data_IF_747980470486
#
_entry.id   IF_747980470486
#
_cell.length_a   1.000
_cell.length_b   1.000
_cell.length_c   1.000
_cell.angle_alpha   90.00
_cell.angle_beta   90.00
_cell.angle_gamma   90.00
#
_symmetry.space_group_name_H-M   'P 1'
#
loop_
_entity.id
_entity.type
_entity.pdbx_description
1 polymer ?
#
# COMPACT_ATOMS: atom_id res chain seq x y z
N UNK A 1 -3.04 -12.59 23.15
CA UNK A 1 -2.62 -11.74 23.65
C UNK A 1 -0.68 -11.92 23.01
N UNK A 2 0.01 -12.28 22.69
CA UNK A 2 1.13 -12.39 21.58
C UNK A 2 1.87 -11.66 20.75
N UNK A 3 0.73 -11.08 20.21
CA UNK A 3 1.03 -9.91 19.20
C UNK A 3 1.24 -8.86 19.51
N UNK A 4 0.52 -8.10 20.53
CA UNK A 4 0.10 -6.83 21.18
C UNK A 4 2.02 -5.89 21.57
N UNK A 5 2.88 -7.28 21.56
CA UNK A 5 3.94 -6.26 22.29
C UNK A 5 5.15 -6.50 21.37
N UNK A 6 4.64 -6.67 19.92
CA UNK A 6 5.34 -6.62 18.97
C UNK A 6 5.87 -5.56 18.24
N UNK A 7 7.03 -5.05 18.19
CA UNK A 7 7.48 -4.09 17.06
C UNK A 7 6.80 -3.98 15.41
N UNK A 8 6.81 -3.14 15.02
CA UNK A 8 6.26 -3.48 13.59
C UNK A 8 7.69 -4.16 12.41
N UNK A 9 8.77 -4.48 12.94
CA UNK A 9 10.02 -4.54 12.10
C UNK A 9 9.85 -6.45 12.61
N UNK A 10 9.29 -6.80 13.29
CA UNK A 10 8.55 -8.00 13.26
C UNK A 10 7.59 -8.69 12.48
N UNK A 11 6.64 -7.91 12.29
CA UNK A 11 5.43 -8.03 11.08
C UNK A 11 6.18 -7.76 9.39
N UNK A 12 6.77 -6.86 9.50
CA UNK A 12 7.69 -6.83 7.95
C UNK A 12 8.42 -7.55 7.95
N UNK A 13 9.35 -8.55 9.04
CA UNK A 13 10.12 -9.52 8.69
C UNK A 13 8.98 -11.10 9.10
N UNK A 14 8.17 -11.27 9.17
CA UNK A 14 7.49 -12.32 8.67
C UNK A 14 6.30 -12.45 7.26
N UNK A 15 6.10 -10.63 6.84
CA UNK A 15 5.72 -10.94 5.53
C UNK A 15 6.65 -11.21 4.62
N UNK A 16 7.62 -10.53 4.35
CA UNK A 16 8.67 -10.76 3.89
C UNK A 16 9.36 -12.16 3.83
N UNK A 17 9.33 -12.77 5.28
CA UNK A 17 9.88 -14.01 5.33
C UNK A 17 9.15 -15.11 4.65
N UNK A 18 7.67 -14.89 4.52
CA UNK A 18 6.49 -15.43 3.84
C UNK A 18 6.83 -15.43 2.37
N UNK A 19 6.87 -14.18 1.84
CA UNK A 19 6.68 -13.85 0.82
C UNK A 19 7.73 -14.58 0.01
N UNK A 20 9.50 -14.33 0.22
CA UNK A 20 10.43 -15.54 -0.35
C UNK A 20 10.42 -16.50 0.18
N UNK A 21 9.56 -17.00 0.73
CA UNK A 21 9.42 -18.80 1.43
C UNK A 21 8.49 -19.49 0.12
N UNK A 22 7.06 -18.49 -0.20
CA UNK A 22 6.94 -19.02 -1.25
C UNK A 22 6.72 -18.42 -2.45
N UNK A 23 7.91 -17.64 -3.03
CA UNK A 23 8.19 -16.97 -4.07
C UNK A 23 8.24 -17.78 -5.24
N UNK A 24 8.39 -19.09 -5.22
CA UNK A 24 8.51 -19.94 -6.37
C UNK A 24 6.88 -20.25 -6.87
N UNK A 25 5.80 -20.25 -6.18
CA UNK A 25 4.84 -20.90 -6.05
C UNK A 25 4.14 -19.65 -6.35
N UNK A 26 4.16 -18.05 -5.73
CA UNK A 26 3.22 -17.11 -5.84
C UNK A 26 3.39 -16.63 -7.20
N UNK A 27 4.96 -16.99 -7.95
CA UNK A 27 4.95 -16.54 -9.52
C UNK A 27 4.32 -17.26 -10.49
N UNK A 28 3.32 -16.67 -10.80
CA UNK A 28 2.41 -16.87 -12.13
C UNK A 28 2.37 -16.94 -13.44
N UNK A 29 3.22 -16.16 -13.83
CA UNK A 29 3.48 -15.29 -15.25
C UNK A 29 5.35 -16.15 -15.43
N UNK A 30 5.47 -16.61 -17.05
CA UNK A 30 6.89 -16.50 -17.55
C UNK A 30 7.03 -15.57 -18.15
N UNK A 31 7.72 -14.42 -17.80
CA UNK A 31 8.06 -12.80 -18.13
C UNK A 31 8.68 -13.08 -19.82
N UNK A 32 8.77 -14.27 -20.52
CA UNK A 32 9.18 -14.94 -21.43
C UNK A 32 9.31 -14.11 -22.81
N UNK A 33 9.69 -13.07 -23.71
CA UNK A 33 9.25 -12.41 -24.32
C UNK A 33 8.49 -11.09 -24.00
N UNK A 34 8.42 -11.03 -23.15
CA UNK A 34 7.71 -9.14 -22.67
C UNK A 34 8.97 -8.08 -22.65
N UNK A 35 9.06 -6.78 -23.21
CA UNK A 35 10.25 -5.50 -23.03
C UNK A 35 10.17 -5.15 -21.84
N UNK A 36 9.22 -5.40 -21.15
CA UNK A 36 9.20 -4.46 -19.57
C UNK A 36 9.31 -5.43 -18.30
N UNK A 37 10.25 -5.18 -17.67
CA UNK A 37 10.48 -5.95 -16.42
C UNK A 37 9.21 -6.43 -15.29
N UNK A 38 8.90 -5.12 -14.88
CA UNK A 38 7.61 -5.60 -13.80
C UNK A 38 6.56 -4.95 -14.45
N UNK A 39 5.23 -4.98 -13.77
CA UNK A 39 3.62 -4.22 -13.78
C UNK A 39 3.38 -3.99 -12.60
N UNK A 40 3.77 -2.98 -12.26
CA UNK A 40 3.38 -2.16 -10.84
C UNK A 40 2.16 -1.51 -10.59
N UNK A 41 0.95 -2.13 -9.80
CA UNK A 41 -0.23 -1.87 -9.22
C UNK A 41 0.42 -0.50 -8.25
N UNK A 42 -0.50 0.12 -8.07
CA UNK A 42 -1.08 1.08 -7.11
C UNK A 42 -2.13 1.44 -7.05
N UNK A 43 -2.65 0.83 -5.54
CA UNK A 43 -3.54 1.13 -4.94
C UNK A 43 -3.90 1.32 -3.56
N UNK A 44 -4.70 2.00 -2.84
CA UNK A 44 -4.82 2.23 -1.18
C UNK A 44 -6.26 1.50 -0.84
N UNK A 45 -6.18 0.97 0.29
CA UNK A 45 -7.96 0.41 1.45
C UNK A 45 -7.90 1.21 2.12
N UNK A 46 -8.93 2.02 2.99
CA UNK A 46 -8.73 2.71 4.40
C UNK A 46 -10.08 1.88 5.24
N UNK A 47 -9.34 1.29 6.06
CA UNK A 47 -10.00 0.59 7.19
C UNK A 47 -10.27 1.59 8.28
N UNK A 48 -11.64 1.31 8.74
CA UNK A 48 -12.13 2.34 9.35
C UNK A 48 -11.39 2.13 11.22
N UNK A 49 -11.34 3.26 11.93
CA UNK A 49 -11.23 2.49 13.71
C UNK A 49 -12.24 3.00 14.10
N UNK A 50 -12.32 2.16 15.23
CA UNK A 50 -13.32 2.72 16.18
C UNK A 50 -12.80 3.43 17.67
N UNK A 51 -11.40 3.70 17.29
CA UNK A 51 -10.88 4.87 17.72
C UNK A 51 -10.18 5.62 17.12
N UNK A 52 -10.22 7.19 17.36
CA UNK A 52 -9.31 8.39 16.85
C UNK A 52 -7.74 8.49 16.91
N UNK A 53 -7.38 7.24 16.73
CA UNK A 53 -6.02 7.25 17.32
C UNK A 53 -4.91 7.55 15.86
N UNK A 54 -5.98 7.01 14.51
CA UNK A 54 -5.28 7.75 13.48
C UNK A 54 -6.34 8.53 12.90
N UNK A 55 -6.42 9.73 12.88
CA UNK A 55 -7.63 10.61 12.13
C UNK A 55 -8.35 10.29 11.09
N UNK A 56 -9.27 9.67 11.08
CA UNK A 56 -10.33 9.54 10.21
C UNK A 56 -11.04 10.71 9.47
N UNK A 57 -11.27 10.25 7.93
CA UNK A 57 -11.91 11.48 6.75
C UNK A 57 -13.39 11.63 7.32
N UNK A 58 -13.72 12.50 6.79
CA UNK A 58 -15.57 13.08 7.03
C UNK A 58 -15.97 13.96 8.26
N UNK A 59 -17.10 14.34 8.44
CA UNK A 59 -17.53 15.15 9.58
C UNK A 59 -17.37 15.24 10.56
N UNK A 60 -17.12 16.05 11.94
CA UNK A 60 -17.33 16.23 12.59
C UNK A 60 -18.49 15.65 13.51
N UNK A 61 -18.82 14.45 14.56
CA UNK A 61 -20.29 14.21 14.78
C UNK A 61 -20.65 15.40 15.62
N UNK A 62 -22.12 15.49 15.38
CA UNK A 62 -22.96 16.53 15.99
C UNK A 62 -23.71 15.58 17.59
N UNK A 63 -23.56 16.37 18.94
CA UNK A 63 -24.34 15.77 20.00
C UNK A 63 -23.41 14.71 20.52
N UNK A 64 -22.28 14.88 21.27
CA UNK A 64 -21.35 13.84 22.19
C UNK A 64 -20.60 13.02 22.07
N UNK A 65 -21.11 12.24 19.91
CA UNK A 65 -20.10 11.36 19.57
C UNK A 65 -19.06 11.72 19.16
N UNK A 66 -18.50 10.03 19.60
CA UNK A 66 -16.94 9.50 19.70
C UNK A 66 -16.99 10.26 17.99
N UNK A 67 -15.58 11.03 17.69
CA UNK A 67 -15.46 10.86 16.38
C UNK A 67 -14.86 8.99 15.92
N UNK A 68 -15.44 8.71 14.92
CA UNK A 68 -14.20 7.31 14.32
C UNK A 68 -12.83 7.77 13.92
N UNK A 69 -11.71 6.98 13.72
CA UNK A 69 -10.17 7.43 13.54
C UNK A 69 -10.69 6.21 11.94
N UNK A 70 -9.44 6.60 11.46
CA UNK A 70 -9.19 4.93 9.77
C UNK A 70 -7.78 5.41 9.50
N UNK A 71 -7.31 4.24 9.26
CA UNK A 71 -6.48 3.78 8.52
C UNK A 71 -6.62 3.72 7.12
N UNK A 72 -5.43 4.63 6.86
CA UNK A 72 -5.25 4.08 5.02
C UNK A 72 -3.59 3.11 4.42
N UNK A 73 -3.64 2.11 3.89
CA UNK A 73 -2.95 1.31 3.39
C UNK A 73 -2.54 1.78 2.04
N UNK A 74 -2.02 1.93 1.95
CA UNK A 74 -0.58 2.42 0.32
C UNK A 74 -0.08 1.15 -0.16
N UNK A 75 -0.38 0.30 -1.21
CA UNK A 75 0.34 -0.52 -1.78
C UNK A 75 1.20 0.02 -3.14
N UNK A 76 2.12 -0.50 -3.41
CA UNK A 76 2.98 -1.12 -4.68
C UNK A 76 2.70 -2.58 -4.88
N UNK A 77 2.28 -3.03 -5.64
CA UNK A 77 1.89 -4.72 -6.17
C UNK A 77 2.33 -4.93 -7.17
N UNK A 78 3.47 -5.74 -7.08
CA UNK A 78 3.75 -6.71 -8.33
C UNK A 78 2.63 -7.18 -8.79
N UNK A 79 1.91 -7.20 -10.02
CA UNK A 79 1.08 -7.87 -10.48
C UNK A 79 1.12 -9.22 -11.07
N UNK A 80 2.20 -9.64 -11.53
CA UNK A 80 2.47 -10.77 -11.48
C UNK A 80 2.51 -11.95 -10.86
N UNK A 81 3.14 -11.41 -8.94
CA UNK A 81 2.88 -12.26 -8.19
C UNK A 81 1.61 -11.95 -7.27
N UNK A 82 1.44 -11.13 -7.74
CA UNK A 82 0.09 -10.38 -6.89
C UNK A 82 0.78 -10.24 -4.95
N UNK A 83 1.79 -9.72 -5.02
CA UNK A 83 2.32 -9.41 -3.91
C UNK A 83 2.92 -7.58 -3.49
N UNK A 84 2.32 -7.55 -1.93
CA UNK A 84 2.97 -5.93 -1.93
C UNK A 84 4.22 -5.98 -1.70
N UNK A 85 4.57 -5.12 -2.51
CA UNK A 85 6.27 -4.71 -2.89
C UNK A 85 6.91 -3.56 -1.58
N UNK A 86 5.78 -2.67 -1.55
CA UNK A 86 5.96 -1.52 -0.51
C UNK A 86 4.69 -1.23 -0.31
N UNK A 87 4.51 -1.14 1.30
CA UNK A 87 2.88 -1.02 1.94
C UNK A 87 3.45 0.49 2.87
N UNK A 88 2.83 0.99 2.91
CA UNK A 88 2.62 2.50 3.71
C UNK A 88 1.30 2.51 4.21
N UNK A 89 1.75 2.75 5.65
CA UNK A 89 0.58 2.65 6.81
C UNK A 89 0.00 4.35 7.12
N UNK A 90 -1.23 4.86 7.09
CA UNK A 90 -1.30 6.12 7.23
C UNK A 90 -2.11 6.79 8.02
N UNK A 91 -3.08 7.71 8.59
CA UNK A 91 -3.91 8.10 9.12
C UNK A 91 -4.53 8.38 7.72
N UNK A 92 -5.90 8.16 8.04
CA UNK A 92 -7.48 7.83 6.28
C UNK A 92 -7.18 9.27 6.23
N UNK A 93 -6.70 10.34 6.78
CA UNK A 93 -7.24 11.97 6.39
C UNK A 93 -5.91 11.93 5.40
N UNK A 94 -4.79 11.36 4.80
CA UNK A 94 -3.63 11.88 4.45
C UNK A 94 -4.05 11.02 3.24
N UNK A 95 -3.57 12.64 2.01
CA UNK A 95 -3.80 12.51 0.65
C UNK A 95 -2.63 11.53 -0.04
N UNK A 96 -3.42 10.24 -0.69
CA UNK A 96 -2.45 9.20 -1.51
C UNK A 96 -1.33 9.95 -2.53
N UNK A 97 -1.71 11.44 -2.95
CA UNK A 97 -0.79 11.69 -3.63
C UNK A 97 1.34 11.81 -3.00
N UNK A 98 0.54 11.60 -1.36
CA UNK A 98 1.82 11.45 -0.74
C UNK A 98 3.05 10.71 -0.86
N UNK A 99 1.77 9.44 -0.94
CA UNK A 99 2.79 7.77 -1.19
C UNK A 99 3.80 7.85 -2.59
N UNK A 100 3.19 8.29 -3.55
CA UNK A 100 3.71 8.20 -5.18
C UNK A 100 4.85 9.02 -4.71
N UNK A 101 5.19 10.04 -3.88
CA UNK A 101 6.62 10.56 -4.21
C UNK A 101 7.62 9.55 -3.14
N UNK A 102 7.62 8.86 -2.46
CA UNK A 102 8.23 7.88 -2.02
C UNK A 102 8.70 6.35 -2.81
N UNK A 103 8.05 6.26 -3.86
CA UNK A 103 8.36 5.17 -4.78
C UNK A 103 9.40 5.47 -5.29
N UNK A 104 10.56 4.53 -5.11
CA UNK A 104 11.54 4.00 -5.56
C UNK A 104 11.32 3.10 -6.93
N UNK A 105 10.51 3.42 -7.84
CA UNK A 105 10.52 2.65 -9.29
C UNK A 105 11.80 2.26 -10.45
N UNK A 106 11.78 1.09 -10.22
CA UNK A 106 12.76 0.60 -11.35
C UNK A 106 12.31 0.74 -12.83
N UNK A 107 13.77 1.10 -13.49
CA UNK A 107 13.35 1.55 -14.69
C UNK A 107 13.13 0.22 -15.66
N UNK A 108 12.09 0.65 -16.59
CA UNK A 108 11.23 -0.29 -17.49
C UNK A 108 10.51 -0.92 -16.89
N UNK A 109 9.73 -0.73 -15.77
CA UNK A 109 8.76 -0.71 -14.85
C UNK A 109 7.15 -0.17 -15.63
N UNK A 110 6.00 -0.61 -15.77
CA UNK A 110 4.94 -0.19 -16.23
C UNK A 110 4.15 0.28 -14.84
N UNK A 111 4.13 1.15 -14.39
CA UNK A 111 3.18 1.76 -13.44
C UNK A 111 1.60 1.52 -13.37
N UNK A 112 0.81 0.88 -13.02
CA UNK A 112 -0.48 1.30 -13.19
C UNK A 112 -1.48 1.80 -11.50
N UNK A 113 -2.09 2.30 -11.63
CA UNK A 113 -3.44 3.65 -10.94
C UNK A 113 -4.65 4.02 -11.01
N UNK A 114 -5.02 4.01 -10.34
CA UNK A 114 -6.77 4.61 -10.38
C UNK A 114 -5.92 6.41 -10.95
N UNK A 115 -7.48 6.48 -12.33
CA UNK A 115 -7.28 8.00 -12.52
C UNK A 115 -7.51 9.16 -11.20
N UNK A 116 -8.09 8.95 -10.31
CA UNK A 116 -8.05 9.78 -8.90
C UNK A 116 -6.18 10.43 -8.85
N UNK A 117 -5.20 9.75 -8.99
CA UNK A 117 -3.79 9.72 -8.76
C UNK A 117 -3.19 10.69 -9.82
N UNK A 118 -3.98 12.23 -9.55
CA UNK A 118 -4.13 13.40 -10.36
C UNK A 118 -2.59 13.80 -9.82
N UNK A 119 -0.94 12.96 -9.46
CA UNK A 119 -0.33 13.65 -9.46
C UNK A 119 0.98 12.86 -10.17
N UNK A 120 0.14 12.16 -11.42
CA UNK A 120 1.47 11.49 -12.41
C UNK A 120 2.01 12.01 -12.84
N UNK A 121 2.21 13.42 -13.50
CA UNK A 121 3.14 14.13 -13.84
C UNK A 121 4.44 13.98 -13.24
N UNK A 122 4.64 13.62 -12.11
CA UNK A 122 6.02 13.37 -11.34
C UNK A 122 6.97 12.24 -12.44
N UNK A 123 6.35 11.46 -12.97
CA UNK A 123 6.43 10.22 -13.68
C UNK A 123 6.58 10.52 -14.96
N UNK A 124 6.46 11.63 -15.43
CA UNK A 124 6.64 12.44 -16.90
C UNK A 124 7.88 13.12 -16.89
N UNK A 125 8.85 12.86 -17.98
CA UNK A 125 10.03 13.03 -18.11
C UNK A 125 10.08 14.33 -19.07
#
# INVERSE_FOLDING_TARGET
MEMRNRDNKFFEDVYFGLVQHYKSFLSDSQTFGLTFKEILLIDSTTIRLFSDILKGVGRNPKNDGKKKGGLKVNMLIDAVQSIGRFIKITEAKVHDKNFLRELELISYSIVVFDKAYNYYHQFAV
#
